data_IF_579766891272
#
_entry.id   IF_579766891272
#
_cell.length_a   1.000
_cell.length_b   1.000
_cell.length_c   1.000
_cell.angle_alpha   90.00
_cell.angle_beta   90.00
_cell.angle_gamma   90.00
#
_symmetry.space_group_name_H-M   'P 1'
#
loop_
_entity.id
_entity.type
_entity.pdbx_description
1 polymer ?
#
# COMPACT_ATOMS: atom_id res chain seq x y z
N UNK A 1 -56.59 11.66 -11.02
CA UNK A 1 -56.95 12.22 -10.42
C UNK A 1 -55.78 12.77 -9.37
N UNK A 2 -55.86 14.11 -9.03
CA UNK A 2 -55.21 14.74 -7.64
C UNK A 2 -53.66 14.67 -7.72
N UNK A 3 -52.91 15.47 -8.16
CA UNK A 3 -52.62 17.04 -7.41
C UNK A 3 -51.82 17.29 -6.09
N UNK A 4 -50.68 17.66 -6.35
CA UNK A 4 -50.35 18.72 -5.38
C UNK A 4 -48.81 18.81 -5.04
N UNK A 5 -48.12 19.77 -5.14
CA UNK A 5 -48.26 20.95 -5.29
C UNK A 5 -46.66 21.76 -4.75
N UNK A 6 -46.01 22.61 -5.54
CA UNK A 6 -44.94 23.66 -5.34
C UNK A 6 -45.07 23.99 -3.97
N UNK A 7 -43.27 24.25 -4.04
CA UNK A 7 -42.63 24.85 -2.74
C UNK A 7 -41.50 25.73 -3.28
N UNK A 8 -41.53 27.01 -3.67
CA UNK A 8 -40.72 27.74 -3.86
C UNK A 8 -39.77 28.38 -2.76
N UNK A 9 -38.79 28.35 -2.55
CA UNK A 9 -38.19 28.91 -1.36
C UNK A 9 -37.21 30.13 -2.12
N UNK A 10 -37.48 31.51 -2.04
CA UNK A 10 -36.48 32.80 -2.41
C UNK A 10 -35.37 32.68 -1.53
N UNK A 11 -34.39 32.77 -1.75
CA UNK A 11 -33.28 33.48 -1.34
C UNK A 11 -32.47 34.46 -1.61
N UNK A 12 -33.08 35.87 -0.38
CA UNK A 12 -32.11 36.92 -0.46
C UNK A 12 -30.91 37.32 -0.13
N UNK A 13 -29.87 37.66 -0.93
CA UNK A 13 -28.82 37.93 -1.17
C UNK A 13 -28.71 39.70 -0.26
N UNK A 14 -27.73 39.34 0.43
CA UNK A 14 -27.90 40.62 1.06
C UNK A 14 -25.92 41.17 0.90
N UNK A 15 -25.95 42.46 -0.12
CA UNK A 15 -24.83 42.90 -0.16
C UNK A 15 -24.51 43.90 0.88
N UNK A 16 -23.32 43.60 1.85
CA UNK A 16 -22.86 44.73 2.47
C UNK A 16 -21.31 45.14 2.05
N UNK A 17 -21.71 46.61 1.72
CA UNK A 17 -20.45 47.20 0.65
C UNK A 17 -19.23 47.71 2.43
N UNK A 18 -18.29 47.19 1.97
CA UNK A 18 -17.18 48.06 3.02
C UNK A 18 -16.41 49.17 2.20
N UNK A 19 -16.69 50.36 3.14
CA UNK A 19 -15.76 51.58 3.24
C UNK A 19 -14.29 51.51 2.68
N UNK A 20 -13.78 52.13 2.66
CA UNK A 20 -12.30 52.35 2.42
C UNK A 20 -12.20 54.09 3.66
N UNK A 21 -11.28 53.71 4.42
CA UNK A 21 -10.63 54.64 4.97
C UNK A 21 -9.33 54.57 5.27
N UNK A 22 -8.58 55.83 4.36
CA UNK A 22 -7.16 55.89 4.53
C UNK A 22 -6.85 56.33 6.59
N UNK A 23 -5.94 55.69 6.78
CA UNK A 23 -5.19 56.68 7.75
C UNK A 23 -3.46 56.79 7.60
N UNK A 24 -3.15 57.86 7.51
CA UNK A 24 -2.15 58.58 7.69
C UNK A 24 -0.76 58.09 8.57
N UNK A 25 0.35 58.33 8.20
CA UNK A 25 1.89 58.13 8.68
C UNK A 25 1.42 59.61 9.71
N UNK A 26 2.27 59.48 10.83
CA UNK A 26 3.22 60.19 11.73
C UNK A 26 2.97 60.02 13.24
N UNK A 27 3.66 59.17 13.94
CA UNK A 27 4.55 59.65 15.43
C UNK A 27 5.84 58.71 15.44
N UNK A 28 6.95 59.43 15.67
CA UNK A 28 8.26 59.00 16.30
C UNK A 28 8.00 58.98 17.74
N UNK A 29 7.89 57.79 18.69
CA UNK A 29 7.92 58.07 20.27
C UNK A 29 9.22 57.23 20.07
N UNK A 30 10.30 58.37 20.96
CA UNK A 30 11.35 57.77 21.55
C UNK A 30 10.93 56.37 22.12
N UNK A 31 11.75 55.32 22.57
CA UNK A 31 12.20 54.58 23.54
C UNK A 31 12.87 54.96 24.84
N UNK A 32 12.86 54.86 26.04
CA UNK A 32 13.68 55.10 27.17
C UNK A 32 14.45 53.88 27.74
N UNK A 33 15.56 54.61 28.35
CA UNK A 33 16.45 53.63 28.26
C UNK A 33 16.51 52.52 30.15
N UNK A 34 17.22 51.90 30.11
CA UNK A 34 16.64 50.74 30.95
C UNK A 34 17.56 51.47 32.59
N UNK A 35 17.53 51.35 33.63
CA UNK A 35 17.47 51.28 34.81
C UNK A 35 18.45 50.52 35.57
N UNK A 36 19.58 50.54 35.71
CA UNK A 36 20.45 49.21 36.38
C UNK A 36 20.07 48.82 37.78
N UNK A 37 19.60 47.55 37.97
CA UNK A 37 19.46 47.10 39.18
C UNK A 37 18.33 46.07 38.98
N UNK A 38 18.32 44.90 39.07
CA UNK A 38 17.60 44.27 39.70
C UNK A 38 18.28 42.46 39.78
N UNK A 39 18.61 42.21 40.81
CA UNK A 39 19.06 41.02 41.01
C UNK A 39 18.12 39.73 40.43
N UNK A 40 18.62 38.71 39.46
CA UNK A 40 18.06 37.36 39.32
C UNK A 40 18.11 36.64 39.92
N UNK A 41 16.93 35.87 40.51
CA UNK A 41 16.39 35.03 41.58
C UNK A 41 17.35 33.66 40.93
N UNK A 42 18.53 32.86 41.43
CA UNK A 42 18.85 31.42 40.95
C UNK A 42 17.69 30.57 40.27
N UNK A 43 17.86 29.98 39.35
CA UNK A 43 17.77 28.40 39.22
C UNK A 43 16.64 27.98 39.49
N UNK A 44 15.87 27.70 39.01
CA UNK A 44 14.70 26.86 39.00
C UNK A 44 15.36 25.61 38.20
N UNK A 45 15.61 24.50 38.55
CA UNK A 45 15.67 23.39 37.87
C UNK A 45 14.78 23.53 36.75
N UNK A 46 14.79 22.93 35.30
CA UNK A 46 13.59 22.33 34.41
C UNK A 46 13.02 21.33 35.25
N UNK A 47 11.48 21.69 36.03
CA UNK A 47 10.79 20.78 36.00
C UNK A 47 10.69 19.94 35.19
N UNK A 48 10.81 18.49 35.08
CA UNK A 48 10.49 17.52 34.01
C UNK A 48 9.17 17.34 34.32
N UNK A 49 8.38 18.03 32.96
CA UNK A 49 6.95 17.90 32.57
C UNK A 49 6.75 16.31 33.16
N UNK A 50 6.42 15.43 33.56
CA UNK A 50 5.58 14.17 33.85
C UNK A 50 4.71 14.52 32.58
N UNK A 51 5.03 13.79 31.25
CA UNK A 51 4.19 13.59 30.54
C UNK A 51 3.57 12.22 31.22
N UNK A 52 1.80 12.95 31.06
CA UNK A 52 0.74 12.07 31.71
C UNK A 52 0.99 10.87 30.73
N UNK A 53 1.20 9.31 31.82
CA UNK A 53 1.60 7.92 30.90
C UNK A 53 0.02 7.98 30.17
N UNK A 54 0.40 7.77 28.56
CA UNK A 54 -0.64 7.60 27.90
C UNK A 54 -1.53 6.39 28.29
N UNK A 55 -2.73 6.73 27.91
CA UNK A 55 -3.95 5.44 28.45
C UNK A 55 -3.17 4.22 27.57
N UNK A 56 -3.44 2.67 28.42
CA UNK A 56 -2.72 1.48 27.74
C UNK A 56 -3.59 1.05 26.68
N UNK A 57 -3.82 1.84 25.51
CA UNK A 57 -4.45 1.57 24.20
C UNK A 57 -3.78 1.62 23.31
N UNK A 58 -3.89 1.18 22.01
CA UNK A 58 -3.67 1.44 20.79
C UNK A 58 -4.41 0.59 19.15
N UNK A 59 -4.85 1.87 18.84
CA UNK A 59 -5.56 1.98 17.81
C UNK A 59 -5.03 1.61 16.53
N UNK A 60 -5.03 0.65 16.10
CA UNK A 60 -4.08 -0.26 14.75
C UNK A 60 -5.48 -0.16 13.30
N UNK A 61 -5.26 -0.14 12.68
CA UNK A 61 -5.65 0.03 11.44
C UNK A 61 -4.70 -0.59 9.72
N UNK A 62 -5.22 -1.98 9.80
CA UNK A 62 -4.03 -2.91 8.78
C UNK A 62 -5.20 -3.54 7.19
N UNK A 63 -4.21 -4.06 6.49
CA UNK A 63 -5.13 -4.99 5.62
C UNK A 63 -5.72 -6.45 6.59
N UNK A 64 -6.76 -6.59 5.38
CA UNK A 64 -7.38 -8.23 6.13
C UNK A 64 -6.12 -9.08 5.41
N UNK A 65 -6.24 -10.41 6.81
CA UNK A 65 -4.75 -11.38 6.55
C UNK A 65 -3.18 -10.80 6.16
N UNK A 66 -3.38 -10.11 7.00
CA UNK A 66 -1.93 -9.01 6.93
C UNK A 66 -1.16 -9.04 7.96
N UNK A 67 -1.20 -9.98 8.82
CA UNK A 67 -0.12 -9.83 10.03
C UNK A 67 -0.41 -11.63 10.53
N UNK A 68 0.42 -12.09 11.40
CA UNK A 68 0.70 -12.91 12.34
C UNK A 68 -0.45 -13.26 13.28
N UNK A 69 -1.17 -14.29 13.88
CA UNK A 69 -2.72 -14.08 14.48
C UNK A 69 -2.04 -13.81 15.97
N UNK A 70 -0.82 -14.03 16.36
CA UNK A 70 -0.37 -14.12 17.50
C UNK A 70 0.48 -12.50 18.15
N UNK A 71 0.43 -12.07 16.73
CA UNK A 71 1.31 -10.95 17.29
C UNK A 71 0.22 -9.73 18.08
N UNK A 72 -0.30 -9.70 17.89
CA UNK A 72 -1.07 -8.34 18.60
C UNK A 72 -1.75 -9.36 19.74
N UNK A 73 -1.66 -10.90 20.39
CA UNK A 73 -1.75 -10.98 21.67
C UNK A 73 -0.60 -11.27 22.73
N UNK A 74 0.37 -11.13 21.78
CA UNK A 74 1.90 -11.18 22.28
C UNK A 74 2.30 -9.56 22.73
N UNK A 75 1.96 -8.77 21.90
CA UNK A 75 2.30 -7.42 22.11
C UNK A 75 1.14 -6.73 23.71
N UNK A 76 0.12 -7.42 23.12
CA UNK A 76 -0.57 -7.02 24.43
C UNK A 76 -0.72 -7.61 25.75
N UNK A 77 0.14 -8.39 26.09
CA UNK A 77 1.15 -9.33 26.88
C UNK A 77 2.08 -8.42 27.44
N UNK A 78 2.79 -8.46 26.35
CA UNK A 78 4.14 -8.01 26.83
C UNK A 78 4.32 -6.54 27.39
N UNK A 79 3.45 -5.57 26.87
CA UNK A 79 3.53 -4.22 27.23
C UNK A 79 2.10 -3.79 27.97
N UNK A 80 1.46 -4.65 28.25
CA UNK A 80 -0.23 -4.21 29.16
C UNK A 80 -0.97 -3.16 28.19
N UNK A 81 -0.42 -2.83 26.79
CA UNK A 81 -1.26 -2.19 25.75
C UNK A 81 -2.68 -3.27 25.47
N UNK A 82 -3.87 -2.32 25.77
CA UNK A 82 -4.82 -3.25 24.74
C UNK A 82 -4.83 -2.82 22.87
N UNK A 83 -4.81 -3.96 22.27
CA UNK A 83 -4.79 -3.13 20.52
C UNK A 83 -6.26 -3.44 20.07
N UNK A 84 -6.82 -2.33 19.98
CA UNK A 84 -8.55 -2.39 19.10
C UNK A 84 -7.42 -2.46 17.29
N UNK A 85 -7.99 -3.49 17.08
CA UNK A 85 -7.37 -3.75 15.80
C UNK A 85 -8.06 -4.39 14.58
N UNK A 86 -8.55 -2.61 13.90
CA UNK A 86 -9.60 -3.00 12.90
C UNK A 86 -9.02 -3.01 11.22
N UNK A 87 -9.84 -3.96 10.96
CA UNK A 87 -9.22 -4.75 9.07
C UNK A 87 -10.04 -3.42 7.79
N UNK A 88 -9.31 -3.37 7.08
CA UNK A 88 -9.84 -2.66 5.70
C UNK A 88 -9.70 -3.73 4.65
N UNK A 89 -10.06 -3.99 3.51
CA UNK A 89 -9.98 -4.66 1.97
C UNK A 89 -9.68 -3.81 0.90
N UNK A 90 -9.64 -2.65 0.54
CA UNK A 90 -9.31 -1.51 -0.20
C UNK A 90 -8.90 -0.54 -0.26
N UNK A 91 -8.13 0.63 -0.95
CA UNK A 91 -7.45 1.54 -0.76
C UNK A 91 -8.09 2.60 -0.40
N UNK A 92 -9.28 2.40 -1.13
CA UNK A 92 -10.42 3.26 -1.23
C UNK A 92 -10.78 3.77 0.16
N UNK A 93 -11.19 2.37 0.81
CA UNK A 93 -11.93 2.64 2.05
C UNK A 93 -10.77 3.46 3.06
N UNK A 94 -10.01 2.92 3.26
CA UNK A 94 -8.65 3.43 3.97
C UNK A 94 -8.46 4.95 3.52
N UNK A 95 -8.18 5.47 2.33
CA UNK A 95 -7.86 6.33 2.04
C UNK A 95 -9.51 7.83 2.18
N UNK A 96 -10.02 7.09 1.96
CA UNK A 96 -11.65 8.06 2.16
C UNK A 96 -11.85 8.34 3.56
N UNK A 97 -11.11 7.29 4.54
CA UNK A 97 -11.33 7.27 6.09
C UNK A 97 -10.00 8.31 6.85
N UNK A 98 -8.74 8.08 5.97
CA UNK A 98 -7.72 9.02 6.11
C UNK A 98 -7.79 10.32 5.81
N UNK A 99 -8.49 10.84 4.60
CA UNK A 99 -9.34 11.84 4.32
C UNK A 99 -9.98 12.77 4.82
N UNK A 100 -11.06 12.26 5.51
CA UNK A 100 -12.24 12.72 6.73
C UNK A 100 -11.25 13.12 7.92
N UNK A 101 -10.17 12.68 8.39
CA UNK A 101 -9.59 13.08 9.39
C UNK A 101 -10.24 12.63 10.75
N UNK A 102 -9.71 12.72 11.83
CA UNK A 102 -9.63 12.32 13.18
C UNK A 102 -10.72 11.02 13.12
N UNK A 103 -9.59 10.15 12.52
CA UNK A 103 -10.23 8.58 12.62
C UNK A 103 -9.79 7.98 13.52
N UNK A 104 -8.82 8.61 15.17
CA UNK A 104 -8.50 8.04 16.34
C UNK A 104 -7.84 7.22 16.25
N UNK A 105 -7.18 6.14 14.88
CA UNK A 105 -6.26 5.74 14.72
C UNK A 105 -4.30 6.00 15.02
N UNK A 106 -4.03 5.28 15.91
CA UNK A 106 -2.53 5.65 16.13
C UNK A 106 -1.37 5.08 14.91
N UNK A 107 -1.83 3.91 14.92
CA UNK A 107 -0.98 3.38 13.81
C UNK A 107 -1.81 2.78 12.12
N UNK A 108 -1.22 3.31 11.60
CA UNK A 108 -1.86 2.35 9.75
C UNK A 108 -1.07 1.85 9.25
N UNK A 109 -1.32 0.63 8.37
CA UNK A 109 -0.84 -0.09 7.57
C UNK A 109 -1.12 0.49 6.14
N UNK A 110 -0.50 1.04 5.48
CA UNK A 110 -0.86 1.54 4.08
C UNK A 110 0.25 1.35 3.15
N UNK A 111 -0.22 0.96 1.53
CA UNK A 111 0.75 1.17 0.21
C UNK A 111 1.24 2.65 0.44
N UNK A 112 2.76 2.53 0.23
CA UNK A 112 3.77 3.67 0.44
C UNK A 112 3.22 4.21 -1.06
N UNK A 113 3.23 3.53 -1.92
CA UNK A 113 2.86 4.45 -3.20
C UNK A 113 1.55 5.09 -3.24
N UNK A 114 0.44 4.82 -2.48
CA UNK A 114 -1.36 5.72 -2.25
C UNK A 114 -0.41 6.67 -1.11
N UNK A 115 0.13 6.53 -0.26
CA UNK A 115 0.80 7.24 1.12
C UNK A 115 1.42 8.20 0.58
N UNK A 116 2.69 8.82 -0.48
CA UNK A 116 2.96 9.44 -0.99
C UNK A 116 2.39 10.85 -1.09
N UNK A 117 1.21 10.70 -1.53
CA UNK A 117 0.05 11.78 -1.40
C UNK A 117 -0.45 12.33 -0.67
N UNK A 118 -0.43 11.21 0.13
CA UNK A 118 -1.35 11.74 1.80
C UNK A 118 0.05 12.33 2.99
N UNK A 119 1.47 12.20 2.59
CA UNK A 119 1.90 12.62 3.21
C UNK A 119 2.40 14.01 2.90
N UNK A 120 1.90 14.89 1.77
CA UNK A 120 2.24 15.94 1.64
C UNK A 120 1.19 16.89 2.23
N UNK A 121 0.06 16.38 2.87
CA UNK A 121 -1.29 16.97 2.89
C UNK A 121 -1.54 16.66 4.58
N UNK A 122 -0.20 16.30 5.12
CA UNK A 122 0.07 16.20 6.82
C UNK A 122 -1.02 15.15 7.15
N UNK A 123 -1.48 13.59 6.60
CA UNK A 123 -2.39 12.77 7.11
C UNK A 123 -1.44 11.93 8.11
N UNK A 124 0.20 12.00 7.90
CA UNK A 124 1.14 11.28 9.03
C UNK A 124 1.99 11.83 9.60
N UNK A 125 2.53 11.77 10.77
CA UNK A 125 3.46 12.45 11.42
C UNK A 125 4.98 11.91 10.98
N UNK A 126 5.74 12.37 11.06
CA UNK A 126 7.45 12.20 11.00
C UNK A 126 7.72 11.50 11.84
N UNK A 127 8.41 10.34 11.57
CA UNK A 127 8.92 9.16 13.02
C UNK A 127 10.04 9.94 13.30
N UNK A 128 10.12 9.99 14.79
CA UNK A 128 11.34 10.37 15.58
C UNK A 128 12.33 9.01 15.89
N UNK A 129 13.27 8.78 14.95
CA UNK A 129 13.95 8.09 14.45
C UNK A 129 14.89 7.49 16.03
N UNK A 130 15.03 8.36 17.27
CA UNK A 130 15.72 8.55 18.40
C UNK A 130 14.42 7.35 18.94
N UNK A 131 13.50 6.99 18.45
CA UNK A 131 12.46 6.20 19.35
C UNK A 131 12.83 4.88 18.51
N UNK A 132 13.40 4.96 17.55
CA UNK A 132 13.10 3.14 16.89
C UNK A 132 14.82 2.95 16.76
N UNK A 133 15.08 2.56 17.85
CA UNK A 133 16.34 2.19 18.14
C UNK A 133 16.48 0.57 17.20
N UNK A 134 15.66 -0.04 16.59
CA UNK A 134 15.52 -1.17 15.84
C UNK A 134 15.84 -0.89 14.26
N UNK A 135 15.87 0.34 14.21
CA UNK A 135 15.75 0.58 12.53
C UNK A 135 17.05 -0.20 11.98
N UNK A 136 17.85 -0.25 12.66
CA UNK A 136 19.25 -0.79 11.38
C UNK A 136 18.94 -1.99 11.09
N UNK A 137 18.09 -2.75 10.89
CA UNK A 137 17.81 -4.19 10.67
C UNK A 137 16.48 -4.18 9.64
N UNK A 138 16.31 -2.85 9.49
CA UNK A 138 15.95 -2.73 7.80
C UNK A 138 16.77 -2.64 6.82
N UNK A 139 16.41 -3.11 5.29
CA UNK A 139 17.41 -3.48 4.63
C UNK A 139 17.41 -2.50 3.65
N UNK A 140 18.80 -1.77 3.30
CA UNK A 140 19.09 -0.29 2.77
C UNK A 140 18.81 -0.38 1.57
N UNK A 141 18.60 -1.89 0.95
CA UNK A 141 17.69 -1.91 -0.69
C UNK A 141 16.13 -1.18 -0.67
N UNK A 142 15.50 -1.90 0.11
CA UNK A 142 14.18 -1.56 0.32
C UNK A 142 14.23 0.09 0.83
N UNK A 143 15.19 0.72 1.76
CA UNK A 143 15.05 1.66 2.64
C UNK A 143 15.07 2.89 1.30
N UNK A 144 16.15 2.61 -0.01
CA UNK A 144 16.74 3.36 -0.99
C UNK A 144 15.28 3.14 -2.32
N UNK A 145 14.59 2.09 -2.25
CA UNK A 145 13.29 1.83 -3.13
C UNK A 145 12.32 3.17 -2.68
N UNK A 146 11.88 3.10 -1.88
CA UNK A 146 11.23 3.81 -1.18
C UNK A 146 11.38 5.11 -0.93
N UNK A 147 12.59 5.63 -1.14
CA UNK A 147 12.74 7.20 -1.09
C UNK A 147 11.88 7.97 -2.49
N UNK A 148 11.49 7.07 -2.97
CA UNK A 148 10.75 7.85 -4.51
C UNK A 148 9.23 7.78 -3.63
N UNK A 149 8.68 7.29 -2.48
CA UNK A 149 7.59 8.06 -2.21
C UNK A 149 7.75 8.65 -0.97
N UNK A 150 8.19 8.45 -0.09
CA UNK A 150 8.96 9.00 0.77
C UNK A 150 10.54 9.31 1.45
N UNK A 151 10.60 10.72 0.49
CA UNK A 151 12.15 10.97 0.55
C UNK A 151 12.56 10.93 1.95
N UNK A 152 14.09 10.76 2.26
CA UNK A 152 14.94 10.55 3.47
C UNK A 152 13.65 9.22 4.52
N UNK A 153 13.03 8.98 4.17
CA UNK A 153 12.22 7.13 5.11
C UNK A 153 11.79 8.42 5.90
N UNK A 154 11.03 9.47 6.13
CA UNK A 154 11.05 9.96 7.10
C UNK A 154 9.46 9.43 8.08
N UNK A 155 8.69 9.64 7.54
CA UNK A 155 7.10 8.89 7.52
C UNK A 155 6.89 7.60 7.79
N UNK A 156 7.83 6.40 7.05
CA UNK A 156 6.81 5.42 6.91
C UNK A 156 8.14 4.18 7.39
N UNK A 157 7.88 3.46 8.55
CA UNK A 157 9.00 2.33 8.53
C UNK A 157 8.05 1.16 7.71
N UNK A 158 8.98 0.97 6.51
CA UNK A 158 8.32 -0.33 5.77
C UNK A 158 8.24 -1.57 5.99
N UNK A 159 7.10 -2.09 5.92
CA UNK A 159 6.39 -3.58 6.06
C UNK A 159 6.65 -4.71 5.40
N UNK A 160 6.17 -4.60 4.45
CA UNK A 160 6.01 -5.99 3.53
C UNK A 160 6.35 -5.49 2.39
N UNK A 161 7.08 -6.15 1.26
CA UNK A 161 6.79 -5.39 -0.18
C UNK A 161 6.39 -6.79 -1.19
N UNK A 162 6.68 -6.63 -2.16
CA UNK A 162 6.30 -8.14 -3.15
C UNK A 162 6.07 -7.45 -4.50
N UNK A 163 6.09 -8.01 -5.68
CA UNK A 163 6.28 -8.40 -7.49
C UNK A 163 4.35 -8.95 -7.38
N UNK A 164 4.20 -8.08 -8.24
CA UNK A 164 2.74 -8.37 -9.65
C UNK A 164 3.37 -9.63 -10.57
N UNK A 165 2.69 -10.70 -10.49
CA UNK A 165 3.37 -11.87 -11.91
C UNK A 165 1.88 -12.46 -12.24
N UNK A 166 2.61 -13.65 -12.58
CA UNK A 166 1.60 -14.95 -13.17
C UNK A 166 1.32 -15.98 -12.21
N UNK A 167 0.49 -16.30 -11.48
CA UNK A 167 0.64 -17.54 -10.53
C UNK A 167 -0.10 -18.48 -11.96
N UNK A 168 0.28 -19.83 -11.83
CA UNK A 168 -0.68 -20.59 -12.97
C UNK A 168 -0.66 -22.35 -12.20
N UNK A 169 -1.20 -23.10 -12.80
CA UNK A 169 -1.37 -24.56 -13.05
C UNK A 169 -0.30 -24.83 -14.12
N UNK A 170 1.07 -25.43 -13.52
CA UNK A 170 1.64 -25.47 -14.25
C UNK A 170 1.14 -27.12 -15.16
N UNK A 171 0.74 -28.07 -14.81
CA UNK A 171 -0.04 -29.28 -15.75
C UNK A 171 -1.05 -28.60 -15.95
N UNK A 172 -2.19 -27.67 -16.46
CA UNK A 172 -3.08 -27.43 -16.71
C UNK A 172 -2.99 -26.03 -18.25
N UNK A 173 -1.56 -25.85 -17.77
CA UNK A 173 -0.87 -24.98 -19.21
C UNK A 173 -0.30 -25.81 -19.86
N UNK A 174 0.77 -26.82 -19.17
CA UNK A 174 1.34 -27.70 -20.55
C UNK A 174 -0.20 -28.28 -21.41
N UNK A 175 -0.69 -29.10 -20.53
CA UNK A 175 -1.35 -29.72 -21.36
C UNK A 175 -2.12 -28.72 -22.80
N UNK A 176 -2.64 -27.69 -22.34
CA UNK A 176 -3.18 -26.89 -23.45
C UNK A 176 -2.25 -26.32 -24.46
N UNK A 177 -0.80 -26.22 -24.05
CA UNK A 177 0.22 -25.01 -24.70
C UNK A 177 1.15 -25.81 -23.66
N UNK A 178 2.01 -26.57 -24.60
CA UNK A 178 3.27 -27.28 -24.30
C UNK A 178 4.62 -26.27 -24.47
N UNK A 179 4.49 -24.97 -25.18
CA UNK A 179 5.60 -24.23 -25.53
C UNK A 179 4.98 -23.04 -24.87
N UNK A 180 3.58 -22.42 -24.10
CA UNK A 180 3.85 -21.44 -23.55
C UNK A 180 4.73 -20.66 -23.21
N UNK A 181 4.68 -19.49 -23.32
CA UNK A 181 5.76 -18.42 -22.89
C UNK A 181 5.64 -17.77 -21.37
N UNK A 182 6.20 -19.14 -20.68
CA UNK A 182 5.77 -18.85 -19.24
C UNK A 182 6.38 -17.65 -18.29
N UNK A 183 7.47 -16.84 -19.00
CA UNK A 183 8.22 -15.73 -18.11
C UNK A 183 7.79 -14.55 -19.32
N UNK A 184 7.13 -14.35 -20.28
CA UNK A 184 5.91 -13.07 -20.95
C UNK A 184 5.03 -12.92 -20.79
N UNK A 185 4.74 -11.31 -20.89
CA UNK A 185 3.40 -10.99 -20.76
C UNK A 185 2.47 -11.37 -21.93
N UNK A 186 2.70 -12.20 -23.05
CA UNK A 186 2.40 -13.25 -24.03
C UNK A 186 0.98 -13.99 -23.41
N UNK A 187 1.35 -14.60 -22.04
CA UNK A 187 0.37 -14.86 -21.31
C UNK A 187 -0.71 -14.64 -21.09
N UNK A 188 -0.89 -13.41 -20.86
CA UNK A 188 -2.07 -12.67 -19.88
C UNK A 188 -2.69 -11.74 -20.93
N UNK A 189 -1.46 -11.07 -21.80
CA UNK A 189 -1.62 -10.00 -22.96
C UNK A 189 -1.85 -10.16 -24.33
N UNK A 190 -1.73 -11.14 -24.99
CA UNK A 190 -1.64 -11.75 -26.40
C UNK A 190 -3.02 -12.60 -26.42
N UNK A 191 -3.81 -12.40 -27.61
CA UNK A 191 -5.21 -12.93 -27.65
C UNK A 191 -4.97 -14.48 -27.80
N UNK A 192 -3.91 -14.52 -29.08
CA UNK A 192 -3.80 -15.91 -29.58
C UNK A 192 -2.94 -16.98 -28.50
N UNK A 193 -2.31 -16.51 -27.38
CA UNK A 193 -2.28 -17.62 -26.27
C UNK A 193 -3.20 -17.51 -24.77
N UNK A 194 -3.41 -16.25 -24.63
CA UNK A 194 -4.69 -16.62 -23.22
C UNK A 194 -5.84 -17.28 -24.02
N UNK A 195 -5.94 -16.58 -25.06
CA UNK A 195 -7.40 -17.78 -25.20
C UNK A 195 -7.46 -19.16 -25.44
N UNK A 196 -6.00 -19.85 -25.63
CA UNK A 196 -5.95 -21.41 -25.26
C UNK A 196 -6.08 -21.64 -24.00
N UNK A 197 -5.94 -20.77 -22.89
CA UNK A 197 -6.61 -20.76 -21.02
C UNK A 197 -8.11 -20.32 -20.96
N UNK A 198 -8.66 -20.11 -21.37
CA UNK A 198 -9.70 -19.85 -21.26
C UNK A 198 -10.89 -20.40 -20.69
N UNK A 199 -10.91 -21.85 -21.62
CA UNK A 199 -11.77 -22.80 -20.53
C UNK A 199 -11.41 -23.43 -19.29
N UNK A 200 -9.91 -23.51 -18.60
CA UNK A 200 -9.82 -23.37 -17.42
C UNK A 200 -9.90 -22.37 -16.56
N UNK A 201 -10.15 -21.25 -16.95
CA UNK A 201 -10.77 -19.99 -16.43
C UNK A 201 -8.62 -19.09 -16.16
N UNK A 202 -9.31 -17.94 -16.48
CA UNK A 202 -7.76 -16.78 -16.13
C UNK A 202 -8.86 -15.48 -15.51
N UNK A 203 -7.76 -14.71 -14.60
CA UNK A 203 -8.40 -13.83 -13.87
C UNK A 203 -7.27 -13.17 -13.88
N UNK A 204 -7.49 -11.65 -13.53
CA UNK A 204 -6.44 -10.73 -13.89
C UNK A 204 -6.91 -9.83 -12.45
N UNK A 205 -5.80 -9.68 -11.91
CA UNK A 205 -6.17 -8.50 -10.32
C UNK A 205 -7.31 -7.42 -10.82
N UNK A 206 -7.74 -7.12 -9.88
CA UNK A 206 -8.76 -5.71 -9.77
C UNK A 206 -8.09 -4.23 -9.31
N UNK A 207 -6.72 -4.15 -9.90
CA UNK A 207 -5.66 -3.01 -9.46
C UNK A 207 -5.15 -2.86 -10.90
N UNK A 208 -5.62 -1.06 -11.09
CA UNK A 208 -5.04 -0.92 -12.31
C UNK A 208 -3.94 -0.09 -12.20
N UNK A 209 -3.45 0.00 -10.97
CA UNK A 209 -2.20 0.64 -10.39
C UNK A 209 -1.00 -0.67 -10.64
N UNK A 210 -1.23 -1.55 -11.07
CA UNK A 210 -0.37 -2.81 -11.31
C UNK A 210 -0.68 -3.05 -12.49
N UNK A 211 -1.84 -3.29 -13.07
CA UNK A 211 -1.86 -3.57 -14.76
C UNK A 211 -1.99 -3.30 -15.48
N UNK A 212 -2.15 -1.54 -15.28
CA UNK A 212 -1.91 -0.68 -16.26
C UNK A 212 0.26 -0.86 -16.22
N UNK A 213 0.43 -0.18 -15.66
CA UNK A 213 1.68 -0.55 -15.79
C UNK A 213 2.64 -1.46 -16.10
N UNK A 214 2.06 -2.65 -15.91
CA UNK A 214 2.37 -4.20 -16.64
C UNK A 214 2.24 -4.10 -17.59
N UNK A 215 1.22 -3.79 -18.53
CA UNK A 215 1.02 -4.04 -19.95
C UNK A 215 2.07 -2.59 -20.57
N UNK A 216 1.96 -1.45 -20.09
CA UNK A 216 2.80 -0.48 -20.43
C UNK A 216 4.28 -1.17 -20.77
N UNK A 217 4.69 -2.29 -19.60
CA UNK A 217 6.25 -2.59 -19.76
C UNK A 217 6.02 -3.79 -20.74
N UNK A 218 5.11 -4.45 -21.03
CA UNK A 218 4.65 -5.41 -22.02
C UNK A 218 4.42 -4.92 -23.02
N UNK A 219 4.73 -3.76 -23.46
CA UNK A 219 4.28 -2.68 -24.80
C UNK A 219 5.49 -2.02 -25.03
N UNK A 220 6.73 -2.52 -24.01
CA UNK A 220 8.13 -1.53 -24.27
C UNK A 220 8.10 0.04 -23.58
N UNK A 221 6.87 0.41 -22.98
CA UNK A 221 6.89 1.52 -22.56
C UNK A 221 7.52 1.74 -20.96
N UNK A 222 7.46 3.17 -20.45
CA UNK A 222 7.60 3.01 -19.02
C UNK A 222 6.96 3.27 -18.73
N UNK A 223 6.70 2.28 -17.22
CA UNK A 223 5.63 1.50 -16.37
C UNK A 223 5.14 3.10 -15.62
N UNK A 224 5.51 4.24 -16.07
CA UNK A 224 5.11 5.25 -15.18
C UNK A 224 4.82 6.50 -16.33
N UNK A 225 4.46 5.86 -18.03
CA UNK A 225 4.34 6.61 -18.48
C UNK A 225 2.97 7.52 -18.51
N UNK A 226 2.73 9.15 -18.92
CA UNK A 226 2.01 9.22 -18.41
C UNK A 226 1.41 9.75 -20.01
N UNK A 227 1.83 9.72 -21.15
CA UNK A 227 1.41 9.81 -22.30
C UNK A 227 -0.22 9.14 -22.61
N UNK A 228 -0.92 9.99 -23.41
CA UNK A 228 -2.55 9.54 -23.40
C UNK A 228 -2.56 8.54 -24.51
N UNK A 229 -1.07 8.16 -25.34
CA UNK A 229 -1.49 7.72 -26.39
C UNK A 229 -1.21 6.13 -26.18
N UNK A 230 -0.25 5.65 -24.75
CA UNK A 230 0.15 4.74 -24.04
C UNK A 230 -0.83 4.03 -23.67
N UNK A 231 -1.34 5.02 -22.96
CA UNK A 231 -3.14 4.69 -22.15
C UNK A 231 -4.08 3.92 -23.34
N UNK A 232 -4.13 4.61 -24.20
CA UNK A 232 -4.80 4.04 -25.28
C UNK A 232 -4.52 2.83 -25.84
N UNK A 233 -3.39 2.40 -25.71
CA UNK A 233 -2.62 1.26 -26.32
C UNK A 233 -2.61 0.08 -25.12
N UNK A 234 -2.82 0.71 -23.94
CA UNK A 234 -3.07 0.03 -22.51
C UNK A 234 -4.26 -1.10 -22.96
N UNK A 235 -5.21 -0.02 -22.94
CA UNK A 235 -6.62 -0.12 -23.13
C UNK A 235 -7.32 -0.70 -24.27
N UNK A 236 -6.78 -0.49 -25.86
CA UNK A 236 -7.00 -1.81 -26.83
C UNK A 236 -6.18 -3.39 -26.23
N UNK A 237 -4.84 -3.49 -26.31
CA UNK A 237 -4.82 -4.65 -25.10
C UNK A 237 -5.13 -5.25 -24.27
N UNK A 238 -5.89 -4.88 -23.25
CA UNK A 238 -6.51 -5.49 -22.57
C UNK A 238 -8.01 -5.50 -23.12
N UNK A 239 -8.33 -4.89 -23.74
CA UNK A 239 -9.90 -5.26 -24.34
C UNK A 239 -9.95 -6.12 -25.42
N UNK A 240 -9.22 -6.37 -25.99
CA UNK A 240 -8.43 -7.64 -27.32
C UNK A 240 -8.60 -8.98 -26.51
N UNK A 241 -7.99 -9.30 -24.92
CA UNK A 241 -7.78 -9.92 -24.35
C UNK A 241 -9.15 -10.28 -23.15
N UNK A 242 -9.92 -9.10 -22.82
CA UNK A 242 -11.02 -9.18 -22.10
C UNK A 242 -12.00 -10.66 -22.36
N UNK A 243 -12.43 -10.53 -23.57
CA UNK A 243 -13.17 -11.18 -23.28
C UNK A 243 -12.74 -13.38 -22.89
N UNK A 244 -11.37 -13.64 -23.06
CA UNK A 244 -10.76 -14.55 -22.54
C UNK A 244 -10.59 -14.91 -20.72
N UNK A 245 -10.80 -13.48 -20.19
CA UNK A 245 -11.39 -13.49 -18.85
C UNK A 245 -12.28 -13.40 -17.87
N UNK A 246 -12.03 -14.58 -17.24
CA UNK A 246 -13.39 -15.07 -15.90
C UNK A 246 -13.52 -14.23 -15.38
N UNK A 247 -12.83 -13.40 -14.53
CA UNK A 247 -13.06 -12.30 -14.00
C UNK A 247 -12.14 -11.30 -13.59
N UNK A 248 -11.94 -10.22 -13.03
CA UNK A 248 -11.63 -9.35 -12.55
C UNK A 248 -11.56 -9.19 -10.84
N UNK A 249 -10.13 -9.55 -10.04
CA UNK A 249 -10.45 -9.87 -8.71
C UNK A 249 -9.31 -9.64 -7.86
N UNK A 250 -9.12 -8.77 -7.22
CA UNK A 250 -7.46 -8.95 -6.59
C UNK A 250 -7.16 -10.38 -5.36
N UNK A 251 -8.92 -10.76 -4.76
CA UNK A 251 -8.70 -11.70 -3.87
C UNK A 251 -8.51 -13.06 -4.47
N UNK A 252 -10.14 -13.39 -5.20
CA UNK A 252 -10.34 -14.59 -5.19
C UNK A 252 -9.52 -15.46 -6.22
N UNK A 253 -8.44 -15.29 -6.59
CA UNK A 253 -7.39 -16.36 -7.22
C UNK A 253 -6.85 -17.33 -5.80
N UNK A 254 -6.74 -16.44 -5.02
CA UNK A 254 -6.47 -17.38 -3.91
C UNK A 254 -6.87 -18.61 -3.33
N UNK A 255 -7.70 -18.83 -3.29
CA UNK A 255 -8.83 -20.06 -3.14
C UNK A 255 -9.25 -20.69 -4.80
N UNK A 256 -9.42 -19.83 -5.62
CA UNK A 256 -10.31 -20.48 -7.19
C UNK A 256 -8.54 -20.85 -7.76
N UNK A 257 -7.65 -20.74 -7.70
CA UNK A 257 -6.17 -21.51 -8.30
C UNK A 257 -6.30 -23.28 -7.28
N UNK A 258 -6.25 -23.31 -6.24
CA UNK A 258 -6.44 -24.22 -5.60
C UNK A 258 -7.83 -25.53 -6.45
N UNK A 259 -8.77 -24.75 -5.97
CA UNK A 259 -9.88 -25.26 -6.19
C UNK A 259 -9.83 -25.94 -7.95
N UNK A 260 -9.08 -25.21 -8.79
CA UNK A 260 -8.72 -25.41 -10.40
C UNK A 260 -10.29 -24.93 -10.86
N UNK A 261 -10.55 -23.99 -10.35
CA UNK A 261 -11.88 -22.62 -10.77
C UNK A 261 -11.02 -21.34 -11.92
N UNK A 262 -9.75 -21.35 -11.87
CA UNK A 262 -8.87 -20.93 -12.75
C UNK A 262 -7.39 -21.80 -12.88
N UNK A 263 -6.56 -21.27 -14.00
CA UNK A 263 -5.48 -22.17 -14.72
C UNK A 263 -4.16 -21.39 -14.17
N UNK A 264 -5.11 -19.93 -14.61
CA UNK A 264 -3.94 -18.91 -14.98
C UNK A 264 -4.47 -17.53 -14.02
N UNK A 265 -3.55 -16.49 -13.23
CA UNK A 265 -4.19 -15.21 -12.95
C UNK A 265 -3.10 -14.63 -12.91
N UNK A 266 -3.06 -13.26 -13.00
CA UNK A 266 -2.21 -12.62 -12.53
C UNK A 266 -2.54 -12.43 -10.94
N UNK A 267 -1.39 -11.96 -10.57
CA UNK A 267 -1.17 -12.46 -8.84
C UNK A 267 0.00 -11.58 -8.26
N UNK A 268 -0.30 -11.26 -7.05
CA UNK A 268 0.93 -10.66 -6.08
C UNK A 268 1.87 -11.81 -5.56
N UNK A 269 2.83 -11.72 -5.43
CA UNK A 269 4.08 -13.39 -4.86
C UNK A 269 3.41 -13.51 -3.69
N UNK A 270 3.19 -13.19 -2.79
CA UNK A 270 2.42 -13.65 -1.19
C UNK A 270 0.89 -14.25 -1.47
N UNK A 271 0.22 -14.19 -2.70
CA UNK A 271 -1.20 -14.32 -2.61
C UNK A 271 -1.23 -15.98 -3.46
N UNK A 272 -0.23 -15.94 -4.44
CA UNK A 272 0.26 -17.07 -5.09
C UNK A 272 1.10 -18.84 -4.40
N UNK A 273 1.82 -17.38 -3.22
CA UNK A 273 2.00 -18.73 -1.86
C UNK A 273 1.41 -19.20 -0.98
N UNK A 274 0.10 -18.28 -0.58
CA UNK A 274 -0.94 -19.01 0.18
C UNK A 274 -1.45 -19.37 -0.86
N UNK A 275 -2.19 -19.16 -2.14
CA UNK A 275 -2.65 -20.25 -2.87
C UNK A 275 -2.17 -21.49 -2.47
N UNK A 276 -0.87 -21.86 -2.94
CA UNK A 276 -0.45 -23.17 -2.88
C UNK A 276 0.13 -23.82 -1.49
N UNK A 277 0.13 -22.52 -0.32
CA UNK A 277 -0.50 -23.05 1.09
C UNK A 277 -1.60 -23.74 1.79
N UNK A 278 -2.67 -22.99 1.11
CA UNK A 278 -4.36 -23.24 1.02
C UNK A 278 -4.18 -25.15 0.69
N UNK A 279 -3.86 -25.04 -0.79
CA UNK A 279 -3.73 -26.76 -1.23
C UNK A 279 -3.35 -27.74 -0.78
N UNK A 280 -1.99 -27.50 -0.08
CA UNK A 280 -1.33 -28.44 0.71
C UNK A 280 -2.09 -28.57 1.86
N UNK A 281 -2.66 -27.67 2.79
CA UNK A 281 -3.74 -27.78 4.13
C UNK A 281 -4.94 -28.48 3.41
N UNK A 282 -5.44 -27.98 2.47
CA UNK A 282 -6.56 -29.25 1.90
C UNK A 282 -5.98 -30.71 1.52
N UNK A 283 -4.56 -30.79 1.37
CA UNK A 283 -4.21 -31.93 1.00
C UNK A 283 -5.07 -32.15 -0.87
N UNK A 284 -4.91 -31.30 -1.42
CA UNK A 284 -4.94 -30.98 -2.33
C UNK A 284 -3.54 -31.31 -3.76
N UNK A 285 -2.93 -32.46 -4.29
CA UNK A 285 -1.78 -32.14 -5.40
C UNK A 285 -2.27 -31.27 -6.39
N UNK A 286 -1.27 -30.20 -6.27
CA UNK A 286 -1.49 -29.27 -7.64
C UNK A 286 -0.36 -28.58 -7.59
N UNK A 287 0.21 -28.63 -8.56
CA UNK A 287 1.72 -28.05 -9.15
C UNK A 287 1.30 -26.36 -9.44
N UNK A 288 1.30 -25.54 -8.82
CA UNK A 288 1.49 -24.25 -9.33
C UNK A 288 2.71 -23.47 -9.31
N UNK A 289 2.75 -22.66 -10.33
CA UNK A 289 3.89 -21.61 -10.14
C UNK A 289 3.71 -20.68 -10.23
N UNK A 290 5.26 -19.61 -10.03
CA UNK A 290 4.77 -18.35 -10.48
C UNK A 290 6.08 -17.60 -11.26
N UNK A 291 5.30 -16.57 -12.13
CA UNK A 291 6.51 -16.26 -12.84
C UNK A 291 6.48 -14.19 -13.68
N UNK A 292 7.38 -13.57 -13.10
CA UNK A 292 7.31 -12.51 -13.48
C UNK A 292 7.90 -12.47 -14.77
N UNK A 293 6.96 -11.72 -15.88
CA UNK A 293 7.39 -11.12 -17.38
C UNK A 293 8.97 -10.60 -17.65
N UNK A 294 9.43 -11.21 -18.34
CA UNK A 294 11.27 -10.67 -18.66
C UNK A 294 11.05 -9.26 -19.42
N UNK A 295 9.64 -8.95 -19.61
CA UNK A 295 9.47 -7.36 -20.19
C UNK A 295 9.55 -6.40 -18.87
N UNK A 296 9.98 -6.85 -17.76
CA UNK A 296 9.65 -6.08 -16.30
C UNK A 296 8.37 -6.17 -15.66
N UNK A 297 8.43 -5.80 -14.59
CA UNK A 297 7.13 -5.62 -13.60
C UNK A 297 6.93 -4.86 -12.43
N UNK A 298 5.76 -5.03 -11.64
CA UNK A 298 5.89 -3.81 -10.70
C UNK A 298 6.34 -4.40 -9.54
N UNK A 299 6.97 -3.95 -8.69
CA UNK A 299 6.95 -3.75 -7.43
C UNK A 299 6.08 -2.64 -6.63
N UNK A 300 5.69 -3.21 -5.31
CA UNK A 300 5.16 -2.96 -4.39
C UNK A 300 5.66 -2.53 -2.95
N UNK A 301 5.29 -1.82 -2.14
CA UNK A 301 5.65 -1.41 -1.01
C UNK A 301 4.88 -1.30 -0.13
N UNK A 302 4.60 -1.87 1.29
CA UNK A 302 3.14 -1.14 2.22
C UNK A 302 4.28 -0.74 3.47
N UNK A 303 4.02 0.24 4.14
CA UNK A 303 4.67 0.92 5.18
C UNK A 303 3.95 1.08 6.46
N UNK A 304 4.20 1.27 7.56
CA UNK A 304 3.50 1.47 8.87
C UNK A 304 3.81 3.07 9.28
N UNK A 305 2.05 3.57 8.87
CA UNK A 305 2.55 5.50 9.19
C UNK A 305 1.96 5.29 10.76
N UNK A 306 2.49 6.75 11.58
CA UNK A 306 1.91 6.95 12.45
C UNK A 306 0.78 8.02 12.13
N UNK A 307 -0.61 7.76 12.34
CA UNK A 307 -1.31 9.06 12.21
C UNK A 307 -1.28 10.53 12.82
N UNK A 308 -1.47 11.62 12.07
CA UNK A 308 -0.72 13.22 12.68
C UNK A 308 -1.83 13.32 13.94
N UNK A 309 -2.94 12.47 13.87
CA UNK A 309 -3.69 13.01 15.32
C UNK A 309 -4.27 11.72 15.84
N UNK A 310 -2.83 11.22 16.00
CA UNK A 310 -2.86 9.85 16.67
C UNK A 310 -2.83 9.94 18.12
N UNK A 311 -3.69 9.01 18.76
CA UNK A 311 -4.29 9.59 20.41
C UNK A 311 -3.28 8.96 21.13
N UNK A 312 -2.12 8.38 20.62
CA UNK A 312 -1.13 7.36 21.51
C UNK A 312 -0.24 7.10 20.45
N UNK A 313 0.47 8.15 20.56
CA UNK A 313 1.64 8.39 19.76
C UNK A 313 3.00 7.15 20.65
N UNK A 314 3.32 7.37 21.82
CA UNK A 314 4.22 6.72 22.69
C UNK A 314 4.05 4.93 22.11
N UNK A 315 2.31 4.81 22.44
CA UNK A 315 2.02 3.26 22.55
C UNK A 315 2.36 2.97 21.03
N UNK A 316 2.00 3.97 19.93
CA UNK A 316 2.70 3.18 18.21
C UNK A 316 3.89 2.69 18.48
N UNK A 317 4.95 3.86 18.97
CA UNK A 317 6.41 3.57 18.96
C UNK A 317 6.47 2.20 19.79
N UNK A 318 6.01 2.30 20.57
CA UNK A 318 6.32 0.78 21.39
C UNK A 318 5.95 -0.73 20.17
N UNK A 319 4.64 -0.50 19.42
CA UNK A 319 4.24 -1.56 18.41
C UNK A 319 5.23 -1.18 16.90
N UNK A 320 5.56 -0.02 16.86
CA UNK A 320 6.92 -0.53 15.31
C UNK A 320 8.08 -0.65 16.07
N UNK A 321 8.40 -0.66 17.55
CA UNK A 321 9.57 -1.34 17.59
C UNK A 321 9.24 -3.04 18.06
N UNK A 322 8.48 -3.46 18.08
CA UNK A 322 7.83 -4.45 18.54
C UNK A 322 8.12 -5.19 17.01
N UNK A 323 7.70 -4.65 16.26
CA UNK A 323 7.66 -5.25 14.77
C UNK A 323 8.54 -5.22 13.94
N UNK A 324 9.90 -4.63 14.39
CA UNK A 324 11.12 -4.32 14.25
C UNK A 324 11.71 -5.59 14.37
N UNK A 325 11.43 -5.64 15.75
CA UNK A 325 11.97 -7.54 16.12
C UNK A 325 12.06 -8.39 14.88
N UNK A 326 13.43 -8.91 14.54
CA UNK A 326 13.83 -10.33 14.00
C UNK A 326 13.01 -11.22 13.49
N UNK A 327 12.67 -12.00 15.10
CA UNK A 327 11.85 -12.41 15.18
C UNK A 327 10.45 -12.64 15.22
N UNK A 328 10.11 -11.34 15.12
CA UNK A 328 8.45 -11.12 15.37
C UNK A 328 7.94 -10.78 13.63
N UNK A 329 8.79 -10.49 12.57
CA UNK A 329 8.47 -10.21 11.63
C UNK A 329 8.80 -11.27 10.61
N UNK A 330 9.32 -12.25 11.21
CA UNK A 330 9.80 -13.24 10.55
C UNK A 330 8.55 -14.02 10.31
N UNK A 331 8.05 -14.25 11.73
CA UNK A 331 6.42 -14.85 11.71
C UNK A 331 5.51 -14.61 10.78
N UNK A 332 5.39 -12.91 10.91
CA UNK A 332 4.51 -12.59 9.93
C UNK A 332 4.45 -12.90 8.57
N UNK A 333 5.77 -12.60 7.71
CA UNK A 333 6.36 -13.69 6.47
C UNK A 333 6.08 -14.79 6.00
N UNK A 334 6.35 -15.72 7.65
CA UNK A 334 6.21 -17.31 7.33
C UNK A 334 4.54 -17.12 7.34
N UNK A 335 3.73 -16.42 7.70
CA UNK A 335 2.05 -16.62 7.85
C UNK A 335 1.80 -16.12 6.52
N UNK A 336 2.02 -14.65 6.09
CA UNK A 336 1.32 -13.57 4.87
C UNK A 336 2.35 -13.98 3.59
N UNK A 337 3.26 -15.06 3.33
CA UNK A 337 3.98 -15.62 2.59
C UNK A 337 4.82 -13.95 2.01
N UNK A 338 4.77 -12.73 2.47
CA UNK A 338 5.51 -11.99 1.62
C UNK A 338 6.87 -11.48 2.40
N UNK A 339 7.79 -11.13 1.34
CA UNK A 339 8.94 -10.24 2.00
C UNK A 339 8.62 -9.42 2.53
N UNK A 340 9.74 -8.99 4.02
CA UNK A 340 9.51 -8.06 5.28
C UNK A 340 10.63 -7.33 4.38
N UNK A 341 10.64 -6.29 4.90
CA UNK A 341 11.59 -4.96 5.39
C UNK A 341 13.14 -5.27 6.12
N UNK A 342 12.85 -5.99 6.45
CA UNK A 342 13.78 -6.33 8.27
C UNK A 342 15.03 -7.60 7.52
N UNK A 343 16.35 -6.82 7.03
CA UNK A 343 17.33 -8.17 6.58
C UNK A 343 17.63 -9.17 7.66
N UNK A 344 17.58 -9.05 9.04
CA UNK A 344 17.99 -9.27 10.22
C UNK A 344 16.39 -10.62 10.81
N UNK A 345 15.62 -10.75 9.96
CA UNK A 345 14.63 -11.47 9.99
C UNK A 345 14.75 -13.50 9.59
N UNK A 346 15.49 -13.08 8.37
CA UNK A 346 16.11 -14.52 7.89
C UNK A 346 16.51 -15.81 8.76
N UNK A 347 17.21 -15.50 9.64
CA UNK A 347 17.54 -16.79 10.17
C UNK A 347 16.38 -17.25 11.40
N UNK A 348 15.28 -16.93 11.36
CA UNK A 348 14.02 -16.90 11.94
C UNK A 348 13.07 -17.15 11.13
N UNK A 349 12.83 -17.24 9.81
CA UNK A 349 11.56 -17.63 8.69
C UNK A 349 11.66 -19.17 8.51
N UNK A 350 11.12 -19.30 8.55
CA UNK A 350 10.96 -20.85 7.71
C UNK A 350 11.73 -20.94 5.91
N UNK A 351 12.55 -22.27 6.41
CA UNK A 351 13.19 -22.04 4.70
C UNK A 351 12.65 -21.94 3.73
N UNK A 352 11.35 -22.39 2.95
CA UNK A 352 10.59 -22.53 2.37
C UNK A 352 9.84 -21.14 2.15
N UNK A 353 9.84 -19.70 3.24
CA UNK A 353 9.56 -18.71 2.90
C UNK A 353 10.83 -17.95 2.55
N UNK A 354 12.06 -17.69 3.19
CA UNK A 354 13.43 -17.69 3.19
C UNK A 354 13.71 -17.65 1.41
N UNK A 355 13.62 -18.76 1.24
CA UNK A 355 14.63 -19.42 -0.13
C UNK A 355 13.55 -19.24 -1.23
N UNK A 356 12.30 -18.68 -0.62
CA UNK A 356 11.38 -18.82 -1.97
C UNK A 356 11.29 -17.70 -2.95
N UNK A 357 11.62 -17.55 -4.20
CA UNK A 357 12.06 -16.89 -5.01
C UNK A 357 11.04 -15.54 -5.40
N UNK A 358 9.77 -15.91 -5.27
CA UNK A 358 8.18 -15.11 -5.96
C UNK A 358 8.34 -13.98 -4.69
N UNK A 359 9.14 -14.92 -3.19
CA UNK A 359 8.84 -13.56 -2.38
C UNK A 359 10.14 -12.67 -2.21
N UNK A 360 12.13 -13.58 -2.55
CA UNK A 360 12.67 -12.89 -2.18
C UNK A 360 13.73 -13.17 -3.21
N UNK A 361 13.35 -12.32 -4.37
CA UNK A 361 13.95 -12.60 -5.63
C UNK A 361 15.77 -12.11 -5.93
N UNK A 362 15.85 -13.21 -6.75
CA UNK A 362 17.83 -12.55 -7.09
C UNK A 362 17.89 -10.95 -7.35
N UNK A 363 18.94 -10.85 -7.20
CA UNK A 363 19.39 -8.98 -7.34
C UNK A 363 19.32 -9.03 -9.05
N UNK A 364 19.43 -10.05 -9.77
CA UNK A 364 18.94 -10.09 -11.30
C UNK A 364 18.05 -9.77 -11.27
N UNK A 365 16.93 -10.45 -11.26
CA UNK A 365 15.23 -9.98 -11.07
C UNK A 365 14.62 -9.18 -10.29
N UNK A 366 15.69 -8.79 -9.61
CA UNK A 366 15.16 -7.02 -8.85
C UNK A 366 15.40 -5.88 -9.73
N UNK A 367 16.44 -5.88 -10.89
CA UNK A 367 16.74 -5.42 -11.92
C UNK A 367 14.87 -5.12 -12.76
N UNK A 368 14.68 -6.14 -12.42
CA UNK A 368 13.21 -5.73 -13.54
C UNK A 368 11.90 -5.12 -12.65
N UNK A 369 11.99 -4.96 -11.06
CA UNK A 369 11.28 -4.59 -10.68
C UNK A 369 11.15 -2.98 -10.86
N UNK A 370 10.15 -2.62 -11.24
CA UNK A 370 9.93 -1.26 -11.55
C UNK A 370 8.88 -0.46 -10.55
N UNK A 371 9.07 0.90 -9.58
CA UNK A 371 8.34 1.32 -8.79
C UNK A 371 6.99 2.04 -9.67
N UNK A 372 5.98 1.48 -9.27
CA UNK A 372 4.76 2.26 -9.82
C UNK A 372 4.67 3.84 -9.09
N UNK A 373 4.26 4.51 -9.63
CA UNK A 373 4.25 6.10 -9.19
C UNK A 373 2.68 6.49 -9.20
N UNK A 374 2.11 7.22 -8.20
CA UNK A 374 0.71 7.63 -7.95
C UNK A 374 0.94 9.46 -8.67
N UNK A 375 0.31 9.46 -9.80
CA UNK A 375 0.16 10.74 -10.35
C UNK A 375 -1.05 11.70 -9.79
N UNK A 376 -1.09 12.92 -10.51
CA UNK A 376 -1.65 13.97 -10.14
C UNK A 376 -3.10 13.46 -10.63
N UNK A 377 -4.40 14.11 -9.81
CA UNK A 377 -5.68 13.74 -10.16
C UNK A 377 -6.60 13.48 -11.35
N UNK A 378 -5.75 14.59 -12.30
CA UNK A 378 -6.17 14.77 -13.77
C UNK A 378 -6.14 13.15 -14.36
N UNK A 379 -4.20 12.81 -14.52
CA UNK A 379 -3.98 11.43 -14.76
C UNK A 379 -4.83 9.95 -14.21
N UNK A 380 -5.23 10.65 -13.05
CA UNK A 380 -5.96 9.03 -12.20
C UNK A 380 -6.95 8.99 -12.41
N UNK A 381 -8.06 10.27 -12.99
CA UNK A 381 -9.43 9.74 -13.57
C UNK A 381 -9.11 9.67 -14.41
N UNK A 382 -7.82 9.76 -15.31
CA UNK A 382 -7.62 8.82 -16.97
C UNK A 382 -7.51 7.38 -17.12
N UNK A 383 -7.18 7.13 -16.13
CA UNK A 383 -6.29 5.25 -16.07
C UNK A 383 -7.61 4.75 -15.66
N UNK A 384 -8.62 5.43 -14.18
CA UNK A 384 -9.52 4.43 -13.45
C UNK A 384 -10.89 4.98 -14.68
N UNK A 385 -10.95 5.82 -15.55
CA UNK A 385 -12.01 5.54 -16.58
C UNK A 385 -11.49 4.55 -17.86
N UNK A 386 -10.07 4.48 -17.94
CA UNK A 386 -9.96 3.29 -19.43
C UNK A 386 -10.19 2.13 -18.30
N UNK A 387 -10.00 1.89 -16.87
CA UNK A 387 -9.75 0.77 -16.18
C UNK A 387 -11.71 0.05 -16.25
N UNK A 388 -12.41 1.58 -16.09
CA UNK A 388 -13.93 0.98 -16.24
C UNK A 388 -14.28 0.41 -17.39
N UNK A 389 -13.93 1.06 -18.60
CA UNK A 389 -14.12 1.08 -19.92
C UNK A 389 -13.78 -0.84 -20.35
N UNK A 390 -12.56 -1.05 -19.77
CA UNK A 390 -11.89 -2.83 -20.03
C UNK A 390 -12.93 -3.74 -18.99
N UNK A 391 -12.81 -3.37 -18.01
CA UNK A 391 -13.62 -3.97 -17.09
C UNK A 391 -15.37 -4.24 -18.05
N UNK A 392 -15.83 -3.21 -18.70
CA UNK A 392 -17.26 -3.53 -18.70
C UNK A 392 -17.01 -3.93 -20.03
N UNK A 393 -16.39 -4.25 -21.02
CA UNK A 393 -15.80 -4.33 -22.45
C UNK A 393 -16.73 -3.19 -23.36
N UNK A 394 -16.75 -1.73 -22.62
CA UNK A 394 -17.20 -0.67 -23.43
C UNK A 394 -16.02 0.00 -24.07
#
# INVERSE_FOLDING_TARGET
>A
MRLIRNLLLVFLVFLAACDRSELSDDDVGAAPSPRPGAQSPRGAAPTREHEAAEEPVLNVYNWADYIHPDTIPNFEREFGIDVNYDLYDSTEVVEAKLLAGSTGYDVVFHSMRYSSRLIPIGVYQPLDRSKLPLWDNLDPWVLDRIEAYDPGNQYAMPYMWGSTGFAYNVDLIQERMPDAPLNSGDMLFKPEVVSQFADCGVSILDEPTDVIPMVMLYLGHDANSMDPDHIAQVEAVLKSVRPYIKYFSSTKMINDLPNLEVCLAMSWSGDYAQARQRAREAGVEINLAYETPKEGTVIWFDGIFISADAPHPGNAYKFLNYLLRPEVIARISDETRYANANRKSFPYMLPEVANDPAAYPSAEQRQQLNAGLIFGPKLERRRTRAWSRIKTGL
#
